data_IF_192553452753
#
_entry.id   IF_192553452753
#
_cell.length_a   1.000
_cell.length_b   1.000
_cell.length_c   1.000
_cell.angle_alpha   90.00
_cell.angle_beta   90.00
_cell.angle_gamma   90.00
#
_symmetry.space_group_name_H-M   'P 1'
#
loop_
_entity.id
_entity.type
_entity.pdbx_description
1 polymer ?
#
# COMPACT_ATOMS: atom_id res chain seq x y z
N UNK A 1 14.11 54.84 38.06
CA UNK A 1 13.82 54.58 39.48
C UNK A 1 13.97 52.86 39.52
N UNK A 2 15.45 52.68 39.99
CA UNK A 2 15.51 50.82 40.12
C UNK A 2 14.73 50.48 41.41
N UNK A 3 14.09 49.38 41.39
CA UNK A 3 14.11 48.75 42.77
C UNK A 3 14.87 47.14 42.76
N UNK A 4 15.23 46.36 43.60
CA UNK A 4 16.22 45.62 43.52
C UNK A 4 15.61 44.01 43.89
N UNK A 5 15.83 42.78 43.13
CA UNK A 5 16.44 41.54 43.95
C UNK A 5 16.97 41.83 44.69
N UNK A 6 15.95 40.64 46.05
CA UNK A 6 16.83 39.58 47.01
C UNK A 6 15.45 40.08 48.14
N UNK A 7 15.21 38.74 48.46
CA UNK A 7 15.39 37.98 50.16
C UNK A 7 13.93 36.96 49.90
N UNK A 8 14.14 35.65 49.25
CA UNK A 8 14.22 34.40 49.67
C UNK A 8 14.51 33.46 50.12
N UNK A 9 15.24 33.67 51.61
CA UNK A 9 15.76 32.54 51.48
C UNK A 9 16.09 32.29 53.08
N UNK A 10 15.33 32.26 53.97
CA UNK A 10 15.16 31.30 55.46
C UNK A 10 14.06 30.77 56.19
N UNK A 11 13.75 29.62 55.94
CA UNK A 11 13.09 28.99 57.22
C UNK A 11 13.58 27.72 57.39
N UNK A 12 14.44 27.30 58.16
CA UNK A 12 14.56 26.17 58.28
C UNK A 12 13.97 25.52 59.76
N UNK A 13 13.70 24.18 59.54
CA UNK A 13 12.88 24.00 60.58
C UNK A 13 13.02 22.09 60.92
N UNK A 14 13.84 21.93 61.50
CA UNK A 14 13.89 20.35 61.77
C UNK A 14 12.68 19.37 61.72
N UNK A 15 12.95 18.10 61.82
CA UNK A 15 12.79 16.66 62.51
C UNK A 15 11.19 15.96 61.52
N UNK A 16 12.39 14.46 61.78
CA UNK A 16 11.68 13.54 61.05
C UNK A 16 12.57 12.20 60.97
N UNK A 17 13.29 11.47 61.44
CA UNK A 17 13.58 10.17 61.52
C UNK A 17 12.48 9.34 60.60
N UNK A 18 12.88 9.11 59.51
CA UNK A 18 12.06 7.89 58.86
C UNK A 18 13.04 6.91 58.04
N UNK A 19 13.09 5.65 58.48
CA UNK A 19 13.17 4.62 57.86
C UNK A 19 14.46 5.00 56.73
N UNK A 20 15.43 4.52 56.58
CA UNK A 20 16.00 4.29 55.10
C UNK A 20 15.54 2.68 54.52
N UNK A 21 14.84 3.01 53.78
CA UNK A 21 14.71 1.69 52.77
C UNK A 21 15.66 2.08 51.53
N UNK A 22 16.18 1.09 51.58
CA UNK A 22 17.16 0.61 50.71
C UNK A 22 16.49 0.87 49.56
N UNK A 23 17.36 1.77 48.36
CA UNK A 23 16.87 1.43 46.95
C UNK A 23 16.48 -0.03 46.87
N UNK A 24 15.51 -0.30 45.85
CA UNK A 24 15.19 -1.86 45.61
C UNK A 24 16.51 -1.76 44.12
N UNK A 25 16.90 -2.94 43.71
CA UNK A 25 17.47 -2.91 42.88
C UNK A 25 17.01 -2.57 41.19
N UNK A 26 17.51 -1.51 40.94
CA UNK A 26 16.47 -1.14 39.34
C UNK A 26 17.17 -1.94 38.51
N UNK A 27 15.46 -2.53 38.51
CA UNK A 27 15.47 -3.65 37.53
C UNK A 27 16.07 -3.85 36.31
N UNK A 28 16.64 -4.52 35.66
CA UNK A 28 17.35 -4.41 34.53
C UNK A 28 16.88 -3.68 33.58
N UNK A 29 18.06 -2.68 33.54
CA UNK A 29 17.89 -1.35 32.71
C UNK A 29 17.31 -1.94 31.10
N UNK A 30 16.11 -1.58 30.66
CA UNK A 30 15.24 -1.58 29.09
C UNK A 30 16.66 -1.04 28.47
N UNK A 31 17.86 -2.13 27.86
CA UNK A 31 18.40 -1.47 27.10
C UNK A 31 18.02 -1.23 25.89
N UNK A 32 17.72 0.04 25.63
CA UNK A 32 17.49 0.50 24.50
C UNK A 32 18.15 0.13 23.04
N UNK A 33 17.24 -0.84 22.55
CA UNK A 33 17.71 -1.48 21.66
C UNK A 33 17.96 -0.64 20.16
N UNK A 34 18.88 -0.61 19.62
CA UNK A 34 19.38 0.54 18.83
C UNK A 34 18.61 0.31 17.48
N UNK A 35 17.56 1.38 17.28
CA UNK A 35 16.51 1.68 15.91
C UNK A 35 17.50 0.80 14.57
N UNK A 36 16.38 -0.22 14.35
CA UNK A 36 16.71 -0.41 12.96
C UNK A 36 17.20 0.99 11.70
N UNK A 37 18.25 0.77 11.10
CA UNK A 37 18.00 1.32 9.91
C UNK A 37 17.30 1.29 9.07
N UNK A 38 17.08 2.52 8.27
CA UNK A 38 16.22 2.70 7.41
C UNK A 38 16.28 1.79 6.00
N UNK A 39 17.20 1.34 5.78
CA UNK A 39 17.38 0.62 4.56
C UNK A 39 17.88 -0.87 4.35
N UNK A 40 17.71 -1.37 6.25
CA UNK A 40 17.88 -2.58 6.96
C UNK A 40 16.87 -3.34 6.01
N UNK A 41 17.13 -4.65 5.42
CA UNK A 41 16.20 -5.22 3.80
C UNK A 41 15.27 -5.95 4.84
N UNK A 42 15.38 -6.33 6.17
CA UNK A 42 14.21 -6.33 7.06
C UNK A 42 12.86 -5.38 7.83
N UNK A 43 13.34 -4.06 7.08
CA UNK A 43 12.88 -2.63 7.54
C UNK A 43 11.43 -2.36 6.49
N UNK A 44 10.68 -1.91 6.72
CA UNK A 44 9.67 -1.15 5.80
C UNK A 44 10.46 -0.39 4.73
N UNK A 45 9.89 -0.73 3.16
CA UNK A 45 10.76 -0.01 2.40
C UNK A 45 9.97 0.68 2.20
N UNK A 46 10.09 2.22 1.93
CA UNK A 46 9.66 3.84 1.09
C UNK A 46 10.00 3.29 -0.50
N UNK A 47 8.63 3.54 -1.10
CA UNK A 47 8.86 3.69 -2.18
C UNK A 47 8.11 4.30 -2.80
N UNK A 48 8.28 4.41 -4.16
CA UNK A 48 7.44 5.32 -5.45
C UNK A 48 6.55 4.34 -6.18
N UNK A 49 5.70 4.81 -6.71
CA UNK A 49 4.85 4.02 -7.79
C UNK A 49 5.38 5.19 -9.11
N UNK A 50 5.97 4.84 -9.97
CA UNK A 50 6.12 5.24 -11.60
C UNK A 50 5.98 4.23 -12.34
N UNK A 51 6.15 5.07 -13.69
CA UNK A 51 5.74 4.65 -15.34
C UNK A 51 7.25 3.77 -15.47
N UNK A 52 7.15 3.00 -16.66
CA UNK A 52 8.21 2.11 -17.35
C UNK A 52 8.74 3.59 -18.21
N UNK A 53 8.81 4.50 -18.46
CA UNK A 53 8.74 5.47 -19.31
C UNK A 53 9.26 6.88 -18.90
N UNK A 54 9.79 6.91 -17.64
CA UNK A 54 10.13 7.87 -16.69
C UNK A 54 11.41 8.35 -17.42
N UNK A 55 11.79 9.48 -16.85
CA UNK A 55 13.07 9.74 -17.30
C UNK A 55 14.24 9.88 -16.49
N UNK A 56 15.54 10.45 -16.77
CA UNK A 56 16.65 10.37 -15.64
C UNK A 56 16.13 11.76 -14.70
N UNK A 57 15.84 12.68 -14.97
CA UNK A 57 15.67 13.53 -13.78
C UNK A 57 14.40 12.99 -13.24
N UNK A 58 13.54 12.41 -13.22
CA UNK A 58 12.53 11.53 -12.57
C UNK A 58 13.51 10.55 -11.34
N UNK A 59 14.28 9.98 -12.27
CA UNK A 59 14.94 8.76 -11.58
C UNK A 59 16.16 9.62 -10.63
N UNK A 60 16.98 10.93 -10.89
CA UNK A 60 17.61 11.37 -10.04
C UNK A 60 16.39 12.03 -8.84
N UNK A 61 15.45 12.51 -9.10
CA UNK A 61 14.47 13.14 -7.99
C UNK A 61 14.28 11.84 -6.98
N UNK A 62 13.80 10.66 -7.42
CA UNK A 62 13.68 9.50 -6.56
C UNK A 62 15.11 9.02 -5.81
N UNK A 63 16.06 9.60 -6.31
CA UNK A 63 17.26 9.48 -5.30
C UNK A 63 17.50 10.61 -4.45
N UNK A 64 16.71 11.99 -4.90
CA UNK A 64 16.95 12.84 -3.81
C UNK A 64 15.90 12.63 -2.90
N UNK A 65 15.11 12.00 -2.81
CA UNK A 65 14.31 11.25 -1.80
C UNK A 65 15.04 11.09 -0.78
N UNK A 66 15.83 9.88 -1.69
CA UNK A 66 16.92 9.27 -0.21
C UNK A 66 15.84 7.59 -0.51
N UNK A 67 14.77 7.61 -1.53
CA UNK A 67 14.29 5.88 -2.43
C UNK A 67 14.99 4.94 -3.10
N UNK A 68 14.98 4.24 -2.62
CA UNK A 68 16.04 2.47 -3.04
C UNK A 68 14.92 1.41 -3.60
N UNK A 69 13.80 2.02 -3.68
CA UNK A 69 13.07 0.92 -3.99
C UNK A 69 11.58 1.52 -4.60
N UNK A 70 11.40 0.75 -5.82
CA UNK A 70 10.14 2.03 -6.86
C UNK A 70 9.42 0.32 -6.91
N UNK A 71 7.99 0.85 -7.27
CA UNK A 71 7.01 -0.24 -8.27
C UNK A 71 6.50 1.00 -9.41
N UNK A 72 7.06 -0.15 -10.38
CA UNK A 72 6.38 0.11 -12.14
C UNK A 72 5.41 -0.33 -12.84
N UNK A 73 4.30 0.37 -12.90
CA UNK A 73 3.68 0.26 -13.73
C UNK A 73 3.94 0.28 -15.18
N UNK A 74 3.65 -0.73 -16.04
CA UNK A 74 4.09 -1.01 -17.27
C UNK A 74 2.84 -0.99 -18.40
N UNK A 75 3.16 -0.49 -19.50
CA UNK A 75 2.64 -0.90 -20.68
C UNK A 75 2.73 -2.46 -21.17
N UNK A 76 1.95 -3.07 -22.32
CA UNK A 76 2.11 -3.95 -22.71
C UNK A 76 3.43 -4.83 -23.68
N UNK A 77 3.94 -3.38 -24.37
CA UNK A 77 4.88 -3.67 -24.87
C UNK A 77 6.53 -3.37 -24.06
N UNK A 78 6.29 -2.94 -22.68
CA UNK A 78 7.69 -2.74 -21.46
C UNK A 78 7.20 -4.00 -21.16
N UNK A 79 6.24 -4.75 -20.55
CA UNK A 79 6.06 -6.04 -19.82
C UNK A 79 6.75 -7.06 -20.54
N UNK A 80 7.79 -6.87 -20.65
CA UNK A 80 8.78 -7.76 -21.37
C UNK A 80 10.19 -8.00 -20.65
N UNK A 81 11.25 -9.22 -20.76
CA UNK A 81 12.63 -9.03 -20.00
C UNK A 81 13.62 -8.26 -20.52
N UNK A 82 13.59 -7.64 -21.92
CA UNK A 82 14.17 -7.03 -22.38
C UNK A 82 13.65 -5.69 -21.72
N UNK A 83 12.95 -4.62 -21.38
CA UNK A 83 12.64 -3.50 -21.40
C UNK A 83 12.98 -3.71 -20.18
N UNK A 84 12.87 -4.60 -19.14
CA UNK A 84 12.91 -4.41 -17.98
C UNK A 84 14.06 -4.78 -16.98
N UNK A 85 14.75 -5.03 -17.97
CA UNK A 85 16.47 -5.55 -18.03
C UNK A 85 17.27 -4.43 -18.02
N UNK A 86 16.82 -2.89 -19.44
CA UNK A 86 16.97 -2.27 -19.55
C UNK A 86 16.89 -0.92 -18.79
N UNK A 87 15.64 -1.28 -18.11
CA UNK A 87 15.08 -0.08 -16.96
C UNK A 87 15.68 -0.28 -15.53
N UNK A 88 16.13 -1.83 -15.24
CA UNK A 88 16.45 -1.55 -13.95
C UNK A 88 17.85 -1.36 -13.93
N UNK A 89 18.73 -1.64 -15.02
CA UNK A 89 19.81 -0.67 -15.79
C UNK A 89 20.28 0.43 -15.23
N UNK A 90 19.14 1.26 -15.60
CA UNK A 90 18.96 2.67 -15.54
C UNK A 90 18.49 2.80 -13.85
N UNK A 91 17.79 2.22 -13.20
CA UNK A 91 17.62 2.50 -11.83
C UNK A 91 19.04 1.99 -11.21
N UNK A 92 19.42 1.06 -11.20
CA UNK A 92 20.52 0.58 -10.75
C UNK A 92 22.24 2.02 -10.69
N UNK A 93 22.15 2.51 -11.88
CA UNK A 93 22.49 3.79 -11.50
C UNK A 93 22.67 4.99 -10.47
N UNK A 94 21.16 4.89 -10.12
CA UNK A 94 20.96 5.74 -8.87
C UNK A 94 20.73 5.06 -7.57
N UNK A 95 21.26 4.08 -7.95
CA UNK A 95 21.02 2.73 -6.45
C UNK A 95 19.64 2.73 -6.29
N UNK A 96 18.81 2.20 -6.98
CA UNK A 96 16.80 2.12 -6.77
C UNK A 96 16.85 0.79 -7.44
N UNK A 97 16.25 -0.14 -7.14
CA UNK A 97 15.92 -1.30 -7.40
C UNK A 97 14.17 -1.31 -7.32
N UNK A 98 14.24 -2.18 -8.99
CA UNK A 98 12.75 -2.17 -9.01
C UNK A 98 11.83 -3.67 -7.91
N UNK A 99 11.54 -3.24 -7.12
CA UNK A 99 11.11 -3.81 -5.75
C UNK A 99 9.94 -4.70 -6.50
N UNK A 100 8.84 -3.89 -7.22
CA UNK A 100 7.43 -4.33 -8.04
C UNK A 100 7.01 -4.07 -9.47
N UNK A 101 6.37 -4.75 -9.76
CA UNK A 101 6.25 -4.36 -11.13
C UNK A 101 4.37 -5.08 -11.48
N UNK A 102 3.87 -4.01 -12.20
CA UNK A 102 2.58 -3.95 -12.60
C UNK A 102 2.22 -4.03 -14.09
N UNK A 103 1.28 -5.65 -14.48
CA UNK A 103 1.26 -5.84 -15.98
C UNK A 103 -0.04 -5.33 -16.24
N UNK A 104 -0.28 -4.58 -17.62
CA UNK A 104 -1.51 -4.05 -17.48
C UNK A 104 -2.85 -4.95 -17.83
N UNK A 105 -2.71 -6.52 -17.98
CA UNK A 105 -3.54 -7.29 -17.79
C UNK A 105 -4.20 -7.33 -16.09
N UNK A 106 -3.81 -7.34 -15.29
CA UNK A 106 -4.19 -6.65 -14.20
C UNK A 106 -5.50 -6.54 -14.07
N UNK A 107 -5.94 -5.76 -14.79
CA UNK A 107 -7.70 -5.53 -14.72
C UNK A 107 -8.52 -5.89 -16.17
N UNK A 108 -7.83 -6.78 -16.78
CA UNK A 108 -8.22 -7.09 -17.64
C UNK A 108 -9.57 -8.00 -17.61
N UNK A 109 -11.02 -7.61 -19.17
CA UNK A 109 -11.64 -7.66 -19.18
C UNK A 109 -12.18 -9.12 -19.85
N UNK A 110 -11.02 -9.57 -20.39
CA UNK A 110 -11.02 -10.81 -20.82
C UNK A 110 -11.18 -12.00 -19.82
N UNK A 111 -10.17 -11.73 -18.99
CA UNK A 111 -9.38 -12.53 -17.71
C UNK A 111 -10.64 -12.46 -16.68
N UNK A 112 -11.31 -11.55 -16.18
CA UNK A 112 -12.22 -11.17 -15.26
C UNK A 112 -13.69 -11.91 -15.96
N UNK A 113 -14.19 -11.46 -16.84
CA UNK A 113 -15.19 -12.25 -17.27
C UNK A 113 -15.20 -13.11 -18.39
N UNK A 114 -14.30 -14.34 -18.34
CA UNK A 114 -14.25 -15.50 -18.43
C UNK A 114 -14.48 -15.58 -20.34
N UNK A 115 -13.57 -14.52 -21.29
CA UNK A 115 -13.74 -14.08 -22.42
C UNK A 115 -12.75 -15.14 -23.18
N UNK A 116 -12.95 -15.68 -24.63
CA UNK A 116 -12.10 -16.25 -25.16
C UNK A 116 -11.01 -16.38 -25.15
N UNK A 117 -10.85 -14.90 -25.45
CA UNK A 117 -9.54 -14.14 -25.53
C UNK A 117 -8.39 -14.41 -23.94
N UNK A 118 -9.01 -14.67 -22.83
CA UNK A 118 -8.09 -14.91 -21.75
C UNK A 118 -7.42 -15.21 -21.64
N UNK A 119 -7.36 -17.11 -22.23
CA UNK A 119 -5.73 -17.59 -22.20
C UNK A 119 -4.62 -16.65 -22.90
N UNK A 120 -4.76 -16.42 -24.26
CA UNK A 120 -4.13 -15.49 -24.52
C UNK A 120 -3.18 -14.40 -23.27
N UNK A 121 -4.46 -13.49 -23.19
CA UNK A 121 -3.72 -12.12 -21.89
C UNK A 121 -2.92 -13.22 -20.69
N UNK A 122 -3.57 -14.49 -20.35
CA UNK A 122 -2.87 -15.27 -19.33
C UNK A 122 -1.82 -15.83 -19.65
N UNK A 123 -1.69 -16.24 -20.68
CA UNK A 123 0.09 -16.41 -21.42
C UNK A 123 0.86 -14.73 -20.71
N UNK A 124 0.28 -13.92 -21.79
CA UNK A 124 1.56 -13.09 -21.58
C UNK A 124 1.53 -12.59 -19.88
N UNK A 125 0.87 -12.85 -19.42
CA UNK A 125 0.99 -12.39 -17.46
C UNK A 125 1.98 -13.72 -17.45
N UNK A 126 1.75 -14.77 -17.46
CA UNK A 126 3.28 -15.95 -17.32
C UNK A 126 4.21 -15.60 -17.99
N UNK A 127 4.52 -15.42 -18.51
CA UNK A 127 5.75 -14.55 -19.06
C UNK A 127 6.14 -13.74 -18.63
N UNK A 128 5.79 -12.66 -18.18
CA UNK A 128 5.85 -11.36 -17.46
C UNK A 128 6.48 -11.66 -16.27
N UNK A 129 5.78 -12.81 -15.34
CA UNK A 129 6.17 -13.67 -14.14
C UNK A 129 7.70 -14.05 -14.43
N UNK A 130 7.70 -14.92 -15.76
CA UNK A 130 8.99 -15.77 -15.68
C UNK A 130 10.20 -14.36 -16.21
N UNK A 131 9.74 -13.25 -16.67
CA UNK A 131 10.68 -12.29 -16.67
C UNK A 131 10.96 -11.55 -15.43
N UNK A 132 10.26 -11.72 -14.10
CA UNK A 132 10.36 -11.02 -12.90
C UNK A 132 11.21 -11.72 -12.29
N UNK A 133 10.74 -12.81 -12.19
CA UNK A 133 11.93 -14.12 -11.83
C UNK A 133 13.25 -14.35 -12.18
N UNK A 134 13.38 -14.41 -13.65
CA UNK A 134 14.89 -14.33 -14.06
C UNK A 134 15.69 -12.46 -13.82
N UNK A 135 14.81 -11.81 -13.61
CA UNK A 135 15.65 -9.92 -13.31
C UNK A 135 15.61 -9.76 -11.56
N UNK A 136 14.81 -10.99 -10.65
CA UNK A 136 15.00 -11.15 -9.30
C UNK A 136 13.89 -9.58 -8.89
N UNK A 137 12.97 -9.77 -9.50
CA UNK A 137 12.02 -8.45 -9.28
C UNK A 137 10.45 -9.75 -8.45
N UNK A 138 10.81 -8.93 -6.65
CA UNK A 138 10.21 -10.26 -5.68
C UNK A 138 8.80 -10.45 -5.96
N UNK A 139 7.68 -9.14 -6.90
CA UNK A 139 6.78 -8.95 -6.51
C UNK A 139 6.07 -8.74 -7.76
N UNK A 140 4.74 -9.16 -8.46
CA UNK A 140 3.95 -8.69 -9.09
C UNK A 140 2.26 -8.37 -8.40
N UNK A 141 2.41 -7.15 -8.65
CA UNK A 141 0.90 -6.89 -8.13
C UNK A 141 -0.01 -6.93 -8.85
N UNK A 142 -0.95 -7.10 -8.91
CA UNK A 142 -2.56 -7.23 -9.53
C UNK A 142 -4.11 -6.89 -8.89
N UNK A 143 -4.97 -6.39 -9.74
CA UNK A 143 -5.86 -7.01 -8.98
C UNK A 143 -7.44 -7.21 -9.81
N UNK A 144 -8.11 -8.07 -9.51
CA UNK A 144 -9.11 -8.44 -10.27
C UNK A 144 -10.63 -7.71 -10.33
N UNK A 145 -10.55 -6.90 -11.16
CA UNK A 145 -11.64 -6.40 -11.77
C UNK A 145 -11.59 -5.39 -13.16
N UNK A 146 -12.71 -6.01 -14.14
CA UNK A 146 -12.94 -5.36 -15.07
C UNK A 146 -13.26 -3.99 -14.93
N UNK A 147 -12.25 -3.05 -15.64
CA UNK A 147 -12.22 -1.44 -15.38
C UNK A 147 -11.11 -1.00 -14.25
N UNK A 148 -11.64 0.65 -14.06
CA UNK A 148 -10.60 0.98 -13.37
C UNK A 148 -11.27 1.57 -11.94
N UNK A 149 -10.49 1.90 -11.02
CA UNK A 149 -11.24 2.96 -9.97
C UNK A 149 -12.22 3.78 -10.32
N UNK A 150 -13.10 4.16 -9.86
CA UNK A 150 -14.58 4.94 -9.91
C UNK A 150 -14.20 5.81 -8.90
N UNK A 151 -14.68 7.00 -9.31
CA UNK A 151 -14.86 8.39 -8.56
C UNK A 151 -16.61 8.80 -9.26
N UNK A 152 -16.58 9.54 -8.00
CA UNK A 152 -18.02 10.18 -8.68
C UNK A 152 -18.01 11.96 -8.94
N UNK A 153 -16.66 12.37 -8.79
CA UNK A 153 -16.14 13.55 -9.03
C UNK A 153 -15.03 14.04 -8.51
N UNK A 154 -14.69 15.28 -8.06
CA UNK A 154 -13.77 16.06 -7.36
C UNK A 154 -14.26 17.22 -6.85
N UNK A 155 -13.81 16.95 -5.61
CA UNK A 155 -13.55 18.41 -3.93
C UNK A 155 -12.61 19.26 -3.96
N UNK A 156 -12.24 20.52 -3.56
CA UNK A 156 -11.11 21.22 -3.32
C UNK A 156 -11.62 20.96 -1.61
N UNK A 157 -10.33 20.47 -1.12
CA UNK A 157 -9.65 20.64 0.22
C UNK A 157 -8.41 20.85 0.24
N UNK A 158 -8.14 21.44 1.51
CA UNK A 158 -7.19 22.38 1.52
C UNK A 158 -6.55 23.43 0.84
N UNK A 159 -7.26 23.71 -0.24
CA UNK A 159 -6.66 24.29 -1.89
C UNK A 159 -6.66 23.11 -2.28
N UNK A 160 -6.48 21.78 -2.71
CA UNK A 160 -5.66 21.27 -3.44
C UNK A 160 -7.21 20.69 -4.02
N UNK A 161 -7.09 19.84 -5.02
CA UNK A 161 -8.36 19.14 -6.17
C UNK A 161 -7.83 17.83 -5.19
N UNK A 162 -9.43 16.53 -5.36
CA UNK A 162 -9.31 15.51 -5.06
C UNK A 162 -9.91 14.87 -5.11
N UNK A 163 -10.29 13.57 -5.27
CA UNK A 163 -11.52 12.43 -6.10
C UNK A 163 -12.20 12.09 -4.83
N UNK A 164 -13.33 12.39 -4.91
CA UNK A 164 -15.06 12.24 -4.26
C UNK A 164 -15.43 11.04 -4.95
N UNK A 165 -16.00 9.83 -3.61
CA UNK A 165 -16.93 9.42 -3.96
C UNK A 165 -17.91 9.36 -3.38
N UNK A 166 -19.27 9.12 -3.80
CA UNK A 166 -20.79 9.61 -3.44
C UNK A 166 -21.61 8.35 -3.95
N UNK A 167 -22.08 7.36 -2.88
CA UNK A 167 -22.85 6.51 -3.44
C UNK A 167 -24.10 6.68 -4.02
N UNK A 168 -24.39 7.43 -3.90
CA UNK A 168 -26.05 7.71 -4.46
C UNK A 168 -25.49 8.35 -5.47
N UNK A 169 -24.58 9.12 -5.68
CA UNK A 169 -23.91 9.85 -7.51
C UNK A 169 -24.03 8.63 -8.05
N UNK A 170 -22.68 7.73 -7.33
CA UNK A 170 -22.61 6.59 -7.80
C UNK A 170 -23.35 5.54 -8.60
N UNK A 171 -25.01 5.43 -8.00
CA UNK A 171 -26.04 4.51 -7.83
C UNK A 171 -26.77 4.95 -9.42
N UNK A 172 -26.91 6.31 -9.46
CA UNK A 172 -27.57 6.86 -10.73
C UNK A 172 -26.65 7.16 -11.98
N UNK A 173 -25.08 7.05 -11.82
CA UNK A 173 -24.07 7.40 -12.92
C UNK A 173 -23.40 6.43 -13.38
N UNK A 174 -23.64 5.30 -12.60
CA UNK A 174 -22.43 3.79 -12.76
C UNK A 174 -23.59 3.10 -13.85
N UNK A 175 -22.93 2.78 -15.18
CA UNK A 175 -23.75 2.01 -16.42
C UNK A 175 -23.80 0.50 -15.83
N UNK A 176 -25.08 0.02 -16.08
CA UNK A 176 -25.38 -1.32 -14.47
C UNK A 176 -25.18 -2.42 -15.78
N UNK A 177 -24.36 -2.15 -17.28
CA UNK A 177 -24.54 -3.63 -18.37
C UNK A 177 -23.67 -3.19 -19.02
N UNK A 178 -22.53 -2.05 -18.51
CA UNK A 178 -21.30 -2.11 -19.57
C UNK A 178 -20.52 -3.09 -20.30
N UNK A 179 -20.75 -4.25 -19.82
CA UNK A 179 -20.29 -5.81 -20.33
C UNK A 179 -21.58 -6.36 -21.05
N UNK A 180 -22.63 -6.10 -21.72
CA UNK A 180 -24.02 -6.39 -22.04
C UNK A 180 -24.72 -7.06 -21.28
N UNK A 181 -24.47 -7.54 -20.23
CA UNK A 181 -24.91 -8.41 -18.95
C UNK A 181 -24.36 -7.94 -17.79
N UNK A 182 -25.41 -8.61 -16.58
CA UNK A 182 -24.63 -8.84 -14.95
C UNK A 182 -23.85 -10.20 -14.79
N UNK A 183 -22.98 -10.01 -14.19
CA UNK A 183 -21.67 -10.77 -13.90
C UNK A 183 -22.32 -11.41 -12.64
N UNK A 184 -22.46 -12.42 -11.82
CA UNK A 184 -22.47 -12.31 -10.74
C UNK A 184 -21.73 -12.92 -10.09
N UNK A 185 -21.50 -12.85 -8.34
CA UNK A 185 -20.34 -13.45 -7.83
C UNK A 185 -19.77 -14.75 -7.91
N UNK A 186 -20.48 -15.77 -7.91
CA UNK A 186 -20.15 -17.25 -8.38
C UNK A 186 -19.46 -16.89 -9.56
N UNK A 187 -20.12 -16.80 -10.30
CA UNK A 187 -19.00 -16.39 -12.03
C UNK A 187 -17.67 -15.87 -12.19
N UNK A 188 -17.72 -14.78 -11.09
CA UNK A 188 -16.69 -14.10 -11.04
C UNK A 188 -15.69 -14.81 -9.84
N UNK A 189 -15.88 -15.52 -8.91
CA UNK A 189 -15.07 -16.44 -8.49
C UNK A 189 -14.52 -17.69 -9.46
N UNK A 190 -15.58 -17.98 -10.08
CA UNK A 190 -14.78 -19.55 -11.01
C UNK A 190 -14.04 -18.18 -12.37
N UNK A 191 -14.30 -17.34 -12.29
CA UNK A 191 -13.02 -16.53 -13.19
C UNK A 191 -11.62 -16.61 -13.01
N UNK A 192 -11.96 -16.18 -11.66
CA UNK A 192 -10.81 -16.18 -10.52
C UNK A 192 -10.02 -16.92 -10.36
N UNK A 193 -10.80 -18.32 -10.22
CA UNK A 193 -9.76 -19.54 -9.65
C UNK A 193 -9.26 -20.32 -11.32
N UNK A 194 -10.20 -19.79 -12.08
CA UNK A 194 -9.86 -20.18 -13.78
C UNK A 194 -8.23 -19.47 -13.70
N UNK A 195 -8.28 -18.26 -13.24
CA UNK A 195 -7.32 -17.35 -13.31
C UNK A 195 -5.66 -18.01 -12.50
N UNK A 196 -5.89 -18.07 -10.83
CA UNK A 196 -5.16 -17.68 -10.51
C UNK A 196 -4.48 -19.24 -10.66
N UNK A 197 -5.20 -20.73 -10.77
CA UNK A 197 -5.04 -22.04 -10.96
C UNK A 197 -3.77 -21.68 -12.45
N UNK A 198 -3.93 -20.91 -13.39
CA UNK A 198 -2.75 -21.06 -14.41
C UNK A 198 -1.80 -20.13 -14.14
N UNK A 199 -1.63 -18.92 -13.12
CA UNK A 199 -0.73 -18.15 -12.88
C UNK A 199 0.06 -17.93 -11.83
N UNK A 200 -0.76 -18.93 -10.73
CA UNK A 200 0.09 -19.14 -9.64
C UNK A 200 1.29 -20.24 -9.40
N UNK A 201 0.80 -21.25 -9.96
CA UNK A 201 2.74 -22.44 -10.86
C UNK A 201 3.89 -21.78 -11.14
N UNK A 202 3.20 -20.81 -12.01
CA UNK A 202 4.69 -20.03 -12.73
C UNK A 202 5.45 -18.90 -11.84
N UNK A 203 4.11 -18.22 -10.57
CA UNK A 203 5.15 -17.67 -9.80
C UNK A 203 5.78 -18.17 -8.60
N UNK A 204 5.25 -19.01 -8.62
CA UNK A 204 5.70 -20.17 -7.75
C UNK A 204 7.20 -20.52 -8.23
N UNK A 205 7.23 -21.07 -9.29
CA UNK A 205 8.48 -21.79 -10.67
C UNK A 205 9.45 -20.49 -10.21
N UNK A 206 8.92 -19.26 -10.65
CA UNK A 206 9.75 -18.12 -11.12
C UNK A 206 10.25 -17.49 -9.55
N UNK A 207 10.22 -18.06 -8.53
CA UNK A 207 9.97 -17.02 -7.28
C UNK A 207 9.78 -15.38 -6.89
N UNK A 208 8.19 -15.40 -7.91
CA UNK A 208 8.01 -14.32 -7.79
C UNK A 208 6.01 -14.32 -6.77
N UNK A 209 6.35 -13.15 -5.82
CA UNK A 209 5.28 -13.38 -5.06
C UNK A 209 3.76 -12.70 -5.75
N UNK A 210 2.77 -12.67 -5.74
CA UNK A 210 1.35 -12.25 -6.32
C UNK A 210 0.82 -11.22 -4.94
N UNK A 211 0.17 -10.13 -5.48
CA UNK A 211 0.25 -9.17 -4.33
C UNK A 211 -1.07 -8.70 -4.83
N UNK A 212 -2.08 -9.06 -4.52
CA UNK A 212 -3.90 -8.73 -4.59
C UNK A 212 -3.88 -7.37 -4.24
N UNK A 213 -4.18 -6.07 -4.83
CA UNK A 213 -5.27 -5.19 -4.38
C UNK A 213 -6.21 -5.25 -4.23
N UNK A 214 -7.00 -4.43 -2.78
CA UNK A 214 -8.52 -4.83 -2.48
C UNK A 214 -9.19 -3.92 -4.31
N UNK A 215 -10.65 -4.06 -4.07
CA UNK A 215 -11.88 -3.64 -5.40
C UNK A 215 -11.67 -1.91 -4.87
N UNK A 216 -11.68 -1.36 -5.69
CA UNK A 216 -11.89 0.03 -5.39
C UNK A 216 -12.69 0.77 -6.18
N UNK A 217 -14.05 1.64 -6.04
CA UNK A 217 -14.26 1.65 -4.18
C UNK A 217 -14.97 0.30 -4.24
N UNK A 218 -14.85 0.51 -2.44
CA UNK A 218 -15.43 -1.02 -2.01
C UNK A 218 -17.01 -1.15 -2.03
N UNK A 219 -17.35 -1.55 -3.49
CA UNK A 219 -19.10 -1.43 -3.76
C UNK A 219 -19.16 -3.30 -3.70
N UNK A 220 -20.13 -3.58 -4.19
CA UNK A 220 -20.60 -5.01 -3.88
C UNK A 220 -20.98 -5.08 -5.30
N UNK A 221 -21.11 -3.98 -6.08
CA UNK A 221 -21.56 -4.47 -7.74
C UNK A 221 -20.73 -3.00 -8.37
N UNK A 222 -20.42 -2.71 -9.41
CA UNK A 222 -20.10 -1.87 -10.57
C UNK A 222 -20.12 -2.33 -11.94
N UNK A 223 -20.71 -1.39 -12.66
CA UNK A 223 -20.90 -1.84 -14.41
C UNK A 223 -21.53 -3.14 -14.70
N UNK A 224 -22.25 -3.45 -13.45
CA UNK A 224 -22.91 -4.97 -14.10
C UNK A 224 -22.22 -5.79 -13.34
N UNK A 225 -20.92 -6.27 -12.66
CA UNK A 225 -19.78 -6.96 -12.38
C UNK A 225 -19.73 -7.08 -10.26
N UNK A 226 -20.07 -7.95 -10.18
CA UNK A 226 -19.81 -8.31 -8.59
C UNK A 226 -18.98 -8.08 -8.33
N UNK A 227 -18.35 -7.41 -7.27
CA UNK A 227 -16.63 -7.19 -6.44
C UNK A 227 -16.38 -8.44 -5.85
N UNK A 228 -15.21 -9.08 -5.69
CA UNK A 228 -14.92 -10.21 -4.68
C UNK A 228 -14.04 -9.78 -3.43
N UNK A 229 -13.29 -8.47 -3.69
CA UNK A 229 -12.31 -7.96 -2.57
C UNK A 229 -12.95 -6.98 -2.27
N UNK A 230 -13.94 -6.40 -1.62
CA UNK A 230 -14.70 -5.49 -0.72
C UNK A 230 -15.10 -6.00 0.41
N UNK A 231 -14.49 -7.28 1.01
CA UNK A 231 -14.62 -7.90 1.95
C UNK A 231 -13.09 -9.05 2.73
N UNK A 232 -13.45 -9.13 4.22
CA UNK A 232 -12.10 -9.96 4.71
C UNK A 232 -12.08 -11.26 3.86
N UNK A 233 -13.81 -11.70 4.26
CA UNK A 233 -13.94 -13.51 3.41
C UNK A 233 -13.05 -13.49 2.23
N UNK A 234 -13.77 -12.59 1.18
CA UNK A 234 -13.23 -12.46 -0.05
C UNK A 234 -11.58 -12.84 0.33
N UNK A 235 -11.03 -12.26 0.69
CA UNK A 235 -9.06 -12.78 0.94
C UNK A 235 -8.86 -13.99 1.50
N UNK A 236 -9.72 -14.61 2.29
CA UNK A 236 -10.00 -15.61 2.55
C UNK A 236 -10.19 -16.83 1.43
N UNK A 237 -11.23 -16.74 1.01
CA UNK A 237 -11.63 -17.37 -0.07
C UNK A 237 -11.17 -17.43 -1.16
N UNK A 238 -10.18 -16.55 -1.73
CA UNK A 238 -9.03 -16.27 -2.76
C UNK A 238 -7.42 -16.82 -2.22
N UNK A 239 -7.37 -17.03 -0.43
CA UNK A 239 -6.29 -17.74 -0.36
C UNK A 239 -6.51 -19.24 0.01
N UNK A 240 -7.38 -19.51 0.01
CA UNK A 240 -8.07 -20.63 -0.21
C UNK A 240 -8.25 -21.52 -1.78
N UNK A 241 -8.14 -20.50 -2.59
CA UNK A 241 -8.35 -20.95 -4.03
C UNK A 241 -6.75 -20.89 -4.41
N UNK A 242 -6.19 -20.50 -3.84
CA UNK A 242 -4.56 -20.05 -3.92
C UNK A 242 -3.82 -21.06 -3.03
N UNK A 243 -4.39 -22.84 -2.75
CA UNK A 243 -3.80 -23.33 -2.06
C UNK A 243 -3.47 -23.22 -0.92
N UNK A 244 -2.82 -21.79 -0.41
CA UNK A 244 -2.50 -21.10 0.51
C UNK A 244 -1.00 -20.27 0.47
N UNK A 245 -0.66 -20.82 -0.73
CA UNK A 245 0.31 -20.43 -1.37
C UNK A 245 1.51 -19.29 -0.54
N UNK A 246 2.46 -19.39 -0.29
CA UNK A 246 3.59 -17.94 -0.12
C UNK A 246 3.78 -17.46 -0.79
N UNK A 247 3.52 -17.64 -2.31
CA UNK A 247 3.69 -16.88 -3.44
C UNK A 247 2.09 -16.06 -3.63
N UNK A 248 0.97 -16.23 -2.97
CA UNK A 248 -0.16 -15.15 -3.05
C UNK A 248 -0.05 -14.69 -1.80
N UNK A 249 -0.81 -13.41 -1.64
CA UNK A 249 -0.59 -12.71 -0.83
C UNK A 249 -1.42 -11.07 -1.15
N UNK A 250 -1.33 -10.36 -0.05
CA UNK A 250 -2.23 -8.86 -0.52
C UNK A 250 -1.58 -7.68 -0.41
N UNK A 251 -1.36 -7.21 -1.82
CA UNK A 251 -1.28 -5.55 -1.45
C UNK A 251 -2.28 -4.66 -0.62
N UNK A 252 -2.29 -4.71 0.43
CA UNK A 252 -3.21 -3.72 0.77
C UNK A 252 -3.35 -2.37 0.97
N UNK A 253 -4.70 -1.74 0.56
CA UNK A 253 -4.99 -0.26 0.24
C UNK A 253 -5.26 0.25 1.29
N UNK A 254 -4.50 0.89 2.06
CA UNK A 254 -5.13 0.83 3.31
C UNK A 254 -6.10 2.28 2.89
N UNK A 255 -6.09 3.04 2.57
CA UNK A 255 -7.32 3.88 1.91
C UNK A 255 -8.85 3.13 1.50
N UNK A 256 -8.37 2.50 0.38
CA UNK A 256 -9.84 1.61 0.09
C UNK A 256 -10.12 0.66 1.16
N UNK A 257 -9.37 -0.06 2.02
CA UNK A 257 -10.02 -0.67 2.90
C UNK A 257 -10.78 0.50 3.84
N UNK A 258 -10.18 1.58 4.46
CA UNK A 258 -11.15 2.89 5.27
C UNK A 258 -12.10 2.76 4.72
N UNK A 259 -12.28 2.91 3.22
CA UNK A 259 -13.54 3.86 2.69
C UNK A 259 -14.76 2.83 3.02
N UNK A 260 -14.28 1.58 2.73
CA UNK A 260 -15.37 0.50 3.44
C UNK A 260 -15.36 0.78 5.23
N UNK A 261 -14.63 1.08 5.67
CA UNK A 261 -14.42 1.02 6.89
C UNK A 261 -15.26 -0.33 7.76
N UNK A 262 -16.20 -0.38 8.71
CA UNK A 262 -16.69 -1.69 9.57
C UNK A 262 -17.20 -2.71 8.62
N UNK A 263 -17.61 -2.44 7.15
CA UNK A 263 -17.90 -3.19 6.43
C UNK A 263 -17.09 -3.94 5.57
N UNK A 264 -15.61 -3.78 5.58
CA UNK A 264 -14.46 -4.47 5.33
C UNK A 264 -14.96 -6.01 6.16
N UNK A 265 -15.20 -6.59 7.04
CA UNK A 265 -15.29 -7.54 7.97
C UNK A 265 -14.20 -7.32 9.31
N UNK A 266 -12.80 -6.77 8.84
CA UNK A 266 -12.05 -6.29 9.97
C UNK A 266 -11.01 -5.19 9.80
N UNK A 267 -10.56 -4.11 10.29
CA UNK A 267 -10.20 -2.99 10.24
C UNK A 267 -8.79 -3.07 9.53
N UNK A 268 -8.14 -2.04 9.23
CA UNK A 268 -6.46 -1.85 8.78
C UNK A 268 -5.70 -2.30 9.33
N UNK A 269 -5.82 -2.22 10.94
CA UNK A 269 -5.03 -3.02 11.67
C UNK A 269 -5.00 -4.61 11.57
N UNK A 270 -6.24 -4.93 11.93
CA UNK A 270 -6.68 -6.34 11.78
C UNK A 270 -6.08 -6.95 10.86
N UNK A 271 -6.11 -6.31 9.71
CA UNK A 271 -5.86 -6.99 8.03
C UNK A 271 -4.05 -6.88 8.21
N UNK A 272 -3.46 -5.91 8.41
CA UNK A 272 -1.89 -6.00 8.70
C UNK A 272 -1.41 -6.96 9.71
N UNK A 273 -2.12 -7.22 10.62
CA UNK A 273 -2.14 -8.54 11.60
C UNK A 273 -2.21 -9.98 11.29
N UNK A 274 -3.06 -9.89 10.41
CA UNK A 274 -3.47 -11.33 9.90
C UNK A 274 -2.55 -11.89 8.79
N UNK A 275 -2.53 -10.96 7.83
CA UNK A 275 -1.58 -10.84 6.72
C UNK A 275 -0.07 -11.35 7.08
N UNK A 276 0.25 -9.99 7.82
CA UNK A 276 1.74 -9.48 8.18
C UNK A 276 1.95 -11.39 8.90
N UNK A 277 1.34 -11.43 9.76
CA UNK A 277 2.12 -12.88 10.75
C UNK A 277 2.28 -14.14 9.61
N UNK A 278 1.82 -14.03 8.95
CA UNK A 278 0.94 -15.34 7.72
C UNK A 278 2.62 -14.84 6.78
N UNK A 279 3.07 -13.77 6.72
CA UNK A 279 3.79 -13.50 5.66
C UNK A 279 3.44 -13.43 4.13
N UNK A 280 2.07 -12.94 3.97
CA UNK A 280 1.23 -12.75 2.91
C UNK A 280 1.10 -11.24 3.03
N UNK A 281 1.59 -10.48 3.51
CA UNK A 281 1.41 -9.54 2.64
C UNK A 281 2.76 -8.49 2.71
N UNK A 282 2.67 -8.13 1.01
CA UNK A 282 3.54 -7.86 -0.09
C UNK A 282 3.76 -6.92 -0.05
N UNK A 283 2.71 -5.53 -0.15
CA UNK A 283 3.07 -4.57 -0.27
C UNK A 283 1.79 -3.07 0.50
N UNK A 284 2.03 -2.01 0.71
CA UNK A 284 0.94 -1.18 1.05
C UNK A 284 0.99 0.13 0.26
N UNK A 285 -0.14 0.52 0.60
CA UNK A 285 -0.91 1.83 -0.67
C UNK A 285 -1.17 2.80 1.20
N UNK A 286 0.04 3.25 1.23
CA UNK A 286 -0.27 4.56 2.53
C UNK A 286 -0.87 5.64 1.92
N UNK A 287 -2.33 5.26 1.62
CA UNK A 287 -3.35 6.62 1.27
C UNK A 287 -4.63 6.50 2.39
N UNK A 288 -4.79 8.40 2.43
CA UNK A 288 -5.81 8.27 3.68
C UNK A 288 -6.70 8.64 2.84
N UNK A 289 -8.11 8.93 3.82
CA UNK A 289 -9.49 9.25 2.91
C UNK A 289 -10.32 10.04 4.28
N UNK A 290 -11.25 11.04 4.18
CA UNK A 290 -11.62 11.57 5.02
C UNK A 290 -12.70 11.20 5.47
N UNK A 291 -12.85 9.99 5.25
CA UNK A 291 -14.25 8.80 6.09
C UNK A 291 -14.86 7.82 5.44
N UNK A 292 -15.28 7.23 5.59
CA UNK A 292 -16.20 6.02 4.93
C UNK A 292 -17.48 6.44 4.23
N UNK A 293 -17.83 5.07 3.07
CA UNK A 293 -19.30 5.40 3.08
C UNK A 293 -20.14 5.17 3.72
N UNK A 294 -21.12 6.45 2.89
CA UNK A 294 -21.56 6.71 1.89
C UNK A 294 -20.95 7.23 0.70
N UNK A 295 -20.00 8.23 1.79
CA UNK A 295 -19.32 9.70 0.89
C UNK A 295 -17.99 9.70 1.92
N UNK A 296 -17.01 9.57 0.98
CA UNK A 296 -15.59 9.94 1.09
C UNK A 296 -15.20 10.67 -0.39
N UNK A 297 -13.61 11.74 0.43
CA UNK A 297 -12.75 11.86 -0.51
C UNK A 297 -11.37 11.65 -0.26
N UNK A 298 -10.50 11.78 -1.14
CA UNK A 298 -8.97 11.43 -0.94
C UNK A 298 -7.99 12.48 -0.37
N UNK A 299 -7.56 12.01 0.51
CA UNK A 299 -6.85 13.18 1.61
C UNK A 299 -5.36 12.79 1.12
N UNK A 300 -4.24 13.57 1.43
CA UNK A 300 -2.74 13.70 2.04
C UNK A 300 -2.64 12.30 3.67
N UNK A 301 -1.85 11.63 3.03
CA UNK A 301 -1.70 10.48 4.41
C UNK A 301 -1.70 11.03 6.19
N UNK A 302 -1.65 12.98 5.99
CA UNK A 302 -1.76 12.99 7.58
C UNK A 302 -3.25 13.73 7.36
N UNK A 303 -4.13 14.14 6.50
CA UNK A 303 -5.06 14.53 6.44
C UNK A 303 -6.57 14.20 6.27
N UNK A 304 -6.22 12.34 6.63
CA UNK A 304 -7.33 11.48 6.77
C UNK A 304 -7.90 11.32 8.16
N UNK A 305 -9.01 10.39 8.40
CA UNK A 305 -9.75 9.73 9.49
C UNK A 305 -8.68 8.53 9.71
N UNK A 306 -8.03 8.17 8.98
CA UNK A 306 -7.25 6.78 9.16
C UNK A 306 -5.56 7.31 10.56
N UNK A 307 -5.11 6.80 11.26
CA UNK A 307 -4.47 6.60 12.44
C UNK A 307 -3.38 5.90 11.47
N UNK A 308 -2.72 6.65 10.54
CA UNK A 308 -1.33 6.65 9.79
C UNK A 308 -0.33 6.40 10.80
N UNK A 309 -0.40 6.90 11.83
CA UNK A 309 0.81 6.55 12.57
C UNK A 309 0.94 4.87 13.24
N UNK A 310 0.21 4.96 13.60
CA UNK A 310 -0.62 3.54 14.15
C UNK A 310 -0.77 2.67 12.97
N UNK A 311 -0.67 3.15 11.76
CA UNK A 311 -0.71 1.96 10.55
C UNK A 311 0.71 1.70 10.43
N UNK A 312 2.04 2.70 10.43
CA UNK A 312 3.23 2.45 10.44
C UNK A 312 3.85 1.52 11.77
N UNK A 313 3.14 2.00 12.88
CA UNK A 313 3.42 0.78 14.06
C UNK A 313 3.46 -0.30 13.67
N UNK A 314 2.01 -0.53 13.58
CA UNK A 314 1.50 -2.25 12.83
C UNK A 314 2.68 -2.86 12.29
N UNK A 315 2.27 -2.11 11.34
CA UNK A 315 3.37 -2.94 10.12
C UNK A 315 4.98 -2.98 10.68
N UNK A 316 5.65 -2.45 11.67
CA UNK A 316 6.84 -2.82 12.07
C UNK A 316 6.99 -4.25 13.30
N UNK A 317 5.89 -3.97 13.78
CA UNK A 317 5.27 -4.94 14.99
C UNK A 317 5.08 -6.35 14.19
N UNK A 318 4.76 -6.63 12.93
CA UNK A 318 4.20 -7.56 12.72
C UNK A 318 5.67 -7.92 11.66
N UNK A 319 6.56 -7.00 11.62
CA UNK A 319 8.26 -7.24 10.88
C UNK A 319 7.70 -7.01 9.46
N UNK A 320 6.86 -6.68 9.27
CA UNK A 320 6.68 -6.36 7.27
C UNK A 320 7.85 -5.46 7.18
N UNK A 321 8.25 -6.08 5.69
CA UNK A 321 9.82 -5.82 4.92
C UNK A 321 9.40 -5.72 3.41
N UNK A 322 8.31 -5.68 3.34
CA UNK A 322 8.17 -4.93 1.41
C UNK A 322 7.86 -3.83 1.05
N UNK A 323 7.30 -2.98 0.26
CA UNK A 323 7.00 -1.80 -0.09
C UNK A 323 5.84 -1.20 0.50
N UNK A 324 6.21 -0.02 0.79
CA UNK A 324 4.78 1.03 1.38
C UNK A 324 5.01 2.48 0.46
N UNK A 325 4.27 2.79 -0.12
CA UNK A 325 3.86 3.41 -1.54
C UNK A 325 2.85 4.60 -1.10
N UNK A 326 3.22 6.04 -1.22
CA UNK A 326 1.98 7.00 -1.59
C UNK A 326 1.29 6.83 -2.64
N UNK A 327 -0.17 6.77 -2.33
CA UNK A 327 -1.07 6.21 -3.38
C UNK A 327 -1.87 7.28 -3.71
N UNK A 328 -2.21 7.93 -4.97
CA UNK A 328 -3.60 8.44 -4.93
C UNK A 328 -2.97 9.88 -4.31
N UNK A 329 -1.85 10.06 -4.72
CA UNK A 329 -1.16 11.74 -4.11
C UNK A 329 -2.26 12.86 -4.67
N UNK A 330 -2.59 13.62 -4.16
CA UNK A 330 -3.08 14.94 -4.01
C UNK A 330 -1.86 15.75 -4.87
N UNK A 331 -2.29 16.40 -6.11
CA UNK A 331 -1.44 17.35 -6.72
C UNK A 331 -1.56 18.70 -6.00
N UNK A 332 -0.10 19.35 -5.79
CA UNK A 332 -0.48 20.32 -5.29
C UNK A 332 0.05 21.82 -6.25
N UNK A 333 -0.40 22.70 -6.57
CA UNK A 333 0.28 24.01 -7.07
C UNK A 333 1.56 23.83 -7.58
N UNK A 334 1.20 23.82 -9.17
CA UNK A 334 2.63 23.52 -10.22
C UNK A 334 3.55 22.47 -10.02
N UNK A 335 2.40 21.37 -9.39
CA UNK A 335 3.15 19.87 -9.64
C UNK A 335 2.81 19.28 -11.22
N UNK A 336 4.18 19.02 -11.16
CA UNK A 336 4.38 18.14 -12.83
C UNK A 336 4.71 16.99 -12.58
N UNK A 337 4.58 16.82 -13.74
CA UNK A 337 5.83 15.07 -13.81
C UNK A 337 5.20 13.77 -13.16
N UNK A 338 5.80 13.61 -11.82
CA UNK A 338 5.76 12.54 -11.04
C UNK A 338 5.15 13.30 -9.57
N UNK A 339 4.72 13.99 -9.75
CA UNK A 339 3.63 15.23 -8.82
C UNK A 339 5.18 14.67 -7.75
N UNK A 340 6.00 16.10 -8.04
CA UNK A 340 7.08 15.96 -7.36
C UNK A 340 6.85 16.64 -6.62
N UNK A 341 6.33 17.59 -5.51
CA UNK A 341 5.99 18.46 -4.34
C UNK A 341 5.14 17.35 -4.00
N UNK A 342 4.11 16.91 -3.94
CA UNK A 342 2.87 16.09 -3.46
C UNK A 342 3.71 14.65 -3.15
N UNK A 343 4.66 13.98 -3.96
CA UNK A 343 5.40 13.08 -3.40
C UNK A 343 6.29 13.34 -2.40
N UNK A 344 7.27 14.31 -2.44
CA UNK A 344 8.23 14.54 -1.45
C UNK A 344 7.41 14.93 -0.35
N UNK A 345 6.29 15.33 0.07
CA UNK A 345 5.53 15.62 0.91
C UNK A 345 5.26 13.91 1.83
N UNK A 346 4.64 13.15 0.82
CA UNK A 346 4.19 12.22 1.24
C UNK A 346 5.25 11.39 1.54
N UNK A 347 6.62 11.66 1.00
CA UNK A 347 7.44 10.52 1.42
C UNK A 347 8.06 10.54 2.79
N UNK A 348 8.18 12.05 3.06
CA UNK A 348 8.63 13.35 3.91
C UNK A 348 7.76 12.40 5.23
N UNK A 349 6.58 12.40 4.96
CA UNK A 349 5.97 12.08 5.81
C UNK A 349 5.43 10.69 6.49
N UNK A 350 5.86 9.89 5.86
CA UNK A 350 6.08 8.64 5.78
C UNK A 350 7.30 7.93 6.25
N UNK A 351 8.77 8.71 5.87
CA UNK A 351 9.91 8.32 6.53
C UNK A 351 9.67 9.08 8.51
N UNK A 352 9.09 10.33 8.42
CA UNK A 352 9.20 10.20 9.81
C UNK A 352 8.48 9.48 10.49
N UNK A 353 7.25 8.27 10.07
CA UNK A 353 6.56 7.79 11.07
C UNK A 353 7.42 6.80 11.04
N UNK A 354 8.29 5.96 10.01
CA UNK A 354 8.80 5.26 10.14
C UNK A 354 10.06 4.91 11.01
N UNK A 355 10.78 6.34 11.04
CA UNK A 355 11.75 5.94 12.32
C UNK A 355 10.98 6.32 13.36
N UNK A 356 9.79 6.80 13.83
CA UNK A 356 8.78 6.90 15.28
C UNK A 356 8.76 5.52 15.45
N UNK A 357 8.40 4.61 14.52
CA UNK A 357 7.98 3.06 14.93
C UNK A 357 9.04 2.23 14.46
N UNK A 358 10.23 2.84 14.36
CA UNK A 358 11.35 1.67 14.32
C UNK A 358 12.23 2.31 15.97
N UNK A 359 11.65 3.19 16.69
CA UNK A 359 12.35 3.72 17.97
C UNK A 359 11.20 2.95 18.73
N UNK A 360 9.99 2.93 18.70
CA UNK A 360 8.84 2.54 19.08
C UNK A 360 8.45 0.66 19.15
N UNK A 361 9.02 0.16 18.33
CA UNK A 361 9.61 -1.26 18.44
C UNK A 361 10.49 -2.12 18.21
N UNK A 362 11.93 -1.15 17.92
CA UNK A 362 13.20 -1.79 17.92
C UNK A 362 13.53 -2.05 18.99
#
# INVERSE_FOLDING_TARGET
MTTPRRDFLKTAGLIGAGSLLAPEPATAANRARKPIDEYDPRNVKLARRVRGSLSDDDMMFLQQLGLRSVRVDLTRQQANLGFLRDLQKRFAKHNIQIYSAVHPVQGSVNIGLGRPERDGEIREYQDFLKALGRLKIPVAGYAFHPGNTYSTGRVVHRGYSVRVFDLDVFRKSVEKMRFGREYGAEEMWDNYEYFIKRVLPVAEDSDVRMALHPDDPPVAKMNGVAKLFTHFDGYKRANEIAGRSPHWGVLLCVGTWSEGGKKMGKDVFEMIRHWGKRKQLFAIHFRNVSGTLPRFFETFPDDGYQDMPKVMRTLREVGFNGTTIGDHIPRMINDSGLQQAGAAYCVAYMRALLKQANRDVG
#
